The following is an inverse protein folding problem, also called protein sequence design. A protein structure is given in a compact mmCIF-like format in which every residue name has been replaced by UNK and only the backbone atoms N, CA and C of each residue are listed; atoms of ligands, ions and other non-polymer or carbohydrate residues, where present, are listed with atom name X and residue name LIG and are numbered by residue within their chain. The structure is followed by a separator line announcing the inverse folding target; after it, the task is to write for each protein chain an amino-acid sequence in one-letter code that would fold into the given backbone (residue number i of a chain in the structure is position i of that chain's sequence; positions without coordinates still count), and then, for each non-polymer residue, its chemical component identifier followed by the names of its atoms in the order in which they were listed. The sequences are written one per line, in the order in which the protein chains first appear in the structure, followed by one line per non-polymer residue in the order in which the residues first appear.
data_IF_594043777702
#
_entry.id   IF_594043777702
#
_cell.length_a   1.000
_cell.length_b   1.000
_cell.length_c   1.000
_cell.angle_alpha   90.00
_cell.angle_beta   90.00
_cell.angle_gamma   90.00
#
_symmetry.space_group_name_H-M   'P 1'
#
loop_
_entity.id
_entity.type
_entity.pdbx_description
1 polymer ?
#
# COMPACT_ATOMS: atom_id res chain seq x y z
N UNK A 1 -30.85 19.08 -75.68
CA UNK A 1 -29.39 18.39 -74.87
C UNK A 1 -28.54 19.43 -75.06
N UNK A 2 -27.96 19.75 -74.07
CA UNK A 2 -27.79 18.85 -72.65
C UNK A 2 -27.54 19.37 -71.33
N UNK A 3 -27.20 19.10 -70.15
CA UNK A 3 -27.61 19.37 -68.95
C UNK A 3 -26.40 20.15 -68.82
N UNK A 4 -26.60 21.33 -67.56
CA UNK A 4 -25.51 21.23 -66.24
C UNK A 4 -26.23 22.06 -65.23
N UNK A 5 -25.85 21.22 -63.90
CA UNK A 5 -27.18 21.63 -62.94
C UNK A 5 -25.99 22.59 -62.01
N UNK A 6 -26.53 22.89 -60.95
CA UNK A 6 -26.03 24.35 -60.12
C UNK A 6 -25.24 23.71 -58.94
N UNK A 7 -24.34 24.86 -58.25
CA UNK A 7 -23.65 24.48 -57.80
C UNK A 7 -23.72 24.01 -56.21
N UNK A 8 -22.82 23.05 -55.51
CA UNK A 8 -22.18 22.64 -54.46
C UNK A 8 -21.69 23.61 -53.69
N UNK A 9 -21.80 23.96 -52.34
CA UNK A 9 -20.73 24.73 -51.26
C UNK A 9 -19.51 24.36 -50.65
N UNK A 10 -18.96 25.52 -50.69
CA UNK A 10 -17.29 25.24 -50.15
C UNK A 10 -17.57 24.83 -48.85
N UNK A 11 -16.85 23.75 -48.61
CA UNK A 11 -16.66 22.93 -46.76
C UNK A 11 -15.37 23.73 -46.57
N UNK A 12 -14.72 25.14 -45.69
CA UNK A 12 -13.98 25.19 -45.31
C UNK A 12 -13.19 24.69 -44.09
N UNK A 13 -12.48 23.53 -44.80
CA UNK A 13 -11.58 23.02 -43.83
C UNK A 13 -10.13 24.06 -43.24
N UNK A 14 -10.72 23.99 -41.89
CA UNK A 14 -9.39 24.93 -41.09
C UNK A 14 -8.32 24.00 -40.84
N UNK A 15 -7.17 23.88 -41.29
CA UNK A 15 -5.83 24.04 -40.86
C UNK A 15 -5.36 24.40 -39.37
N UNK A 16 -5.21 23.03 -38.81
CA UNK A 16 -4.52 23.35 -37.10
C UNK A 16 -2.87 23.90 -37.43
N UNK A 17 -2.85 25.09 -37.23
CA UNK A 17 -1.43 25.82 -37.33
C UNK A 17 -0.64 25.67 -35.76
N UNK A 18 0.58 24.44 -36.83
CA UNK A 18 1.90 24.13 -35.72
C UNK A 18 2.20 25.64 -34.50
N UNK A 19 2.06 26.06 -33.94
CA UNK A 19 2.81 26.59 -33.00
C UNK A 19 3.26 25.52 -32.01
N UNK A 20 4.92 25.83 -32.67
CA UNK A 20 5.78 25.07 -31.16
C UNK A 20 6.67 25.75 -30.26
N UNK A 21 5.56 25.72 -29.57
CA UNK A 21 6.28 26.47 -28.04
C UNK A 21 7.32 25.59 -27.56
N UNK A 22 8.25 26.16 -27.88
CA UNK A 22 9.37 25.02 -26.89
C UNK A 22 9.29 25.75 -25.45
N UNK A 23 8.25 24.98 -24.48
CA UNK A 23 8.63 25.28 -23.16
C UNK A 23 9.95 25.11 -22.59
N UNK A 24 10.72 26.00 -22.87
CA UNK A 24 12.27 25.70 -21.34
C UNK A 24 11.14 25.76 -20.33
N UNK A 25 10.68 24.90 -19.57
CA UNK A 25 10.44 24.35 -18.34
C UNK A 25 11.49 24.44 -17.28
N UNK A 26 11.21 25.89 -16.60
CA UNK A 26 12.17 25.88 -15.19
C UNK A 26 12.46 24.61 -14.90
N UNK A 27 13.52 23.87 -14.22
CA UNK A 27 14.34 23.06 -13.47
C UNK A 27 13.79 22.66 -12.23
N UNK A 28 13.37 24.12 -11.35
CA UNK A 28 13.41 24.17 -9.97
C UNK A 28 12.16 24.07 -9.20
N UNK A 29 10.97 23.62 -9.96
CA UNK A 29 9.83 23.80 -9.89
C UNK A 29 9.30 22.53 -9.31
N UNK A 30 9.82 21.58 -9.34
CA UNK A 30 9.58 19.95 -9.49
C UNK A 30 10.49 19.08 -8.34
N UNK A 31 10.87 19.81 -7.28
CA UNK A 31 10.95 18.91 -6.17
C UNK A 31 10.81 18.29 -5.53
N UNK A 32 9.11 18.38 -5.16
CA UNK A 32 8.67 17.30 -4.03
C UNK A 32 7.37 16.19 -5.09
N UNK A 33 6.91 16.70 -6.16
CA UNK A 33 6.25 15.47 -6.98
C UNK A 33 6.58 14.68 -7.93
N UNK A 34 7.18 14.05 -8.16
CA UNK A 34 7.39 13.39 -9.81
C UNK A 34 6.16 12.56 -9.67
N UNK A 35 5.39 13.11 -10.03
CA UNK A 35 4.03 11.86 -9.89
C UNK A 35 4.37 10.91 -10.93
N UNK A 36 3.89 9.79 -10.14
CA UNK A 36 4.33 8.49 -11.10
C UNK A 36 2.97 8.03 -11.50
N UNK A 37 3.11 7.73 -13.44
CA UNK A 37 1.92 7.46 -14.14
C UNK A 37 1.42 6.20 -13.39
N UNK A 38 0.56 5.94 -13.70
CA UNK A 38 -0.79 5.03 -13.02
C UNK A 38 -0.35 3.71 -13.56
N UNK A 39 -0.03 3.76 -15.15
CA UNK A 39 1.20 2.17 -15.46
C UNK A 39 2.21 1.76 -14.35
N UNK A 40 2.58 2.45 -13.95
CA UNK A 40 3.55 2.78 -12.97
C UNK A 40 3.58 2.49 -11.41
N UNK A 41 2.59 2.77 -10.70
CA UNK A 41 1.65 3.05 -9.71
C UNK A 41 2.27 2.02 -8.69
N UNK A 42 2.83 0.92 -8.89
CA UNK A 42 4.08 0.04 -8.11
C UNK A 42 5.01 0.63 -7.57
N UNK A 43 5.93 1.70 -8.04
CA UNK A 43 6.72 2.49 -8.28
C UNK A 43 6.45 3.51 -6.58
N UNK A 44 5.47 3.63 -6.76
CA UNK A 44 5.15 5.54 -5.68
C UNK A 44 5.14 4.33 -4.39
N UNK A 45 4.99 3.40 -3.67
CA UNK A 45 5.41 2.83 -2.46
C UNK A 45 7.10 3.19 -2.28
N UNK A 46 7.60 2.89 -2.93
CA UNK A 46 9.53 3.00 -3.11
C UNK A 46 9.63 4.36 -2.84
N UNK A 47 9.54 5.47 -3.93
CA UNK A 47 9.75 7.11 -4.02
C UNK A 47 9.12 7.41 -2.59
N UNK A 48 8.26 6.77 -2.39
CA UNK A 48 7.47 7.53 -0.61
C UNK A 48 8.41 6.90 0.09
N UNK A 49 9.06 5.93 0.48
CA UNK A 49 9.75 5.36 1.16
C UNK A 49 10.98 5.76 1.38
N UNK A 50 11.91 6.00 0.16
CA UNK A 50 12.75 7.27 -0.33
C UNK A 50 13.26 7.97 0.08
N UNK A 51 11.65 9.49 0.28
CA UNK A 51 11.30 10.85 0.54
C UNK A 51 11.39 10.55 2.00
N UNK A 52 10.87 9.62 2.68
CA UNK A 52 10.44 9.59 4.36
C UNK A 52 12.05 9.28 4.84
N UNK A 53 13.00 8.24 4.29
CA UNK A 53 14.29 8.20 5.30
C UNK A 53 15.43 9.20 4.49
N UNK A 54 15.07 9.73 3.67
CA UNK A 54 16.12 10.64 2.78
C UNK A 54 17.11 11.68 4.26
N UNK A 55 16.61 12.26 4.81
CA UNK A 55 16.94 13.13 6.00
C UNK A 55 17.71 12.28 7.15
N UNK A 56 17.34 10.96 7.18
CA UNK A 56 18.05 10.43 8.41
C UNK A 56 18.86 9.09 7.53
N UNK A 57 18.93 8.73 6.08
CA UNK A 57 19.79 8.30 5.47
C UNK A 57 19.60 8.12 4.08
N UNK A 58 20.25 9.54 3.86
CA UNK A 58 20.43 9.92 2.42
C UNK A 58 20.93 8.64 1.46
N UNK A 59 21.75 8.38 1.87
CA UNK A 59 22.82 6.59 0.66
C UNK A 59 21.23 5.79 0.75
N UNK A 60 20.73 5.60 1.73
CA UNK A 60 20.04 4.39 1.09
C UNK A 60 18.09 5.01 0.52
N UNK A 61 18.21 6.16 0.77
CA UNK A 61 17.23 6.79 -0.15
C UNK A 61 17.64 6.67 -1.44
N UNK A 62 18.71 7.16 -1.77
CA UNK A 62 19.51 7.37 -3.54
C UNK A 62 19.24 5.39 -3.88
N UNK A 63 19.53 4.93 -3.02
CA UNK A 63 19.31 3.26 -3.35
C UNK A 63 17.64 2.82 -3.97
N UNK A 64 17.04 3.61 -3.07
CA UNK A 64 15.65 3.39 -3.16
C UNK A 64 14.85 3.73 -4.13
N UNK A 65 16.08 5.52 -4.57
CA UNK A 65 15.17 5.63 -6.06
C UNK A 65 15.75 5.21 -7.29
N UNK A 66 16.80 4.56 -7.12
CA UNK A 66 17.98 3.76 -8.39
C UNK A 66 17.13 2.63 -8.17
N UNK A 67 16.70 1.91 -7.74
CA UNK A 67 16.25 0.61 -7.32
C UNK A 67 14.35 1.27 -8.53
N UNK A 68 14.11 1.83 -7.84
CA UNK A 68 12.63 2.34 -9.07
C UNK A 68 12.62 2.93 -10.35
N UNK A 69 13.86 3.29 -10.30
CA UNK A 69 14.21 3.90 -12.00
C UNK A 69 14.46 2.36 -12.65
N UNK A 70 15.58 1.53 -12.10
CA UNK A 70 15.50 0.12 -12.26
C UNK A 70 13.63 -0.98 -12.47
N UNK A 71 13.18 -0.52 -11.76
CA UNK A 71 11.94 -0.98 -12.28
C UNK A 71 11.08 -0.70 -12.57
N UNK A 72 10.61 0.91 -13.30
CA UNK A 72 10.03 1.34 -14.41
C UNK A 72 10.70 0.97 -15.53
N UNK A 73 12.29 0.87 -15.42
CA UNK A 73 12.86 0.26 -17.35
C UNK A 73 12.04 -0.96 -17.25
N UNK A 74 12.27 -1.62 -16.10
CA UNK A 74 11.72 -2.90 -16.37
C UNK A 74 9.89 -3.09 -16.86
N UNK A 75 9.19 -2.45 -16.22
CA UNK A 75 7.74 -2.85 -16.35
C UNK A 75 7.95 -1.64 -17.60
N UNK A 76 7.97 -1.06 -18.29
CA UNK A 76 7.89 -0.53 -19.73
C UNK A 76 8.94 0.26 -20.45
N UNK A 77 10.34 -0.77 -20.96
CA UNK A 77 11.40 -0.35 -21.34
C UNK A 77 11.26 0.47 -22.29
N UNK A 78 10.64 0.65 -23.71
CA UNK A 78 10.37 0.99 -24.83
C UNK A 78 9.83 3.00 -24.37
N UNK A 79 9.19 2.88 -22.59
CA UNK A 79 8.54 4.36 -22.19
C UNK A 79 7.30 4.83 -22.97
N UNK A 80 6.84 3.87 -23.41
CA UNK A 80 5.20 3.59 -24.64
C UNK A 80 4.33 4.42 -23.59
N UNK A 81 4.11 3.83 -22.06
CA UNK A 81 3.18 4.60 -21.21
C UNK A 81 2.52 5.82 -21.63
N UNK A 82 1.71 6.80 -21.11
CA UNK A 82 1.61 7.63 -21.04
C UNK A 82 2.47 8.46 -20.06
N UNK A 83 3.12 9.35 -20.24
CA UNK A 83 3.97 10.12 -19.87
C UNK A 83 5.51 9.61 -18.49
N UNK A 84 5.52 8.07 -19.01
CA UNK A 84 6.72 7.29 -18.59
C UNK A 84 7.72 8.02 -19.35
N UNK A 85 8.12 8.25 -20.13
CA UNK A 85 9.47 8.98 -20.31
C UNK A 85 9.79 9.82 -20.20
N UNK A 86 8.97 10.87 -19.37
CA UNK A 86 8.94 12.12 -18.75
C UNK A 86 9.22 11.62 -17.26
N UNK A 87 8.31 11.15 -16.87
CA UNK A 87 8.63 10.30 -15.49
C UNK A 87 10.48 9.55 -15.35
N UNK A 88 10.92 8.92 -16.36
CA UNK A 88 12.08 8.64 -15.94
C UNK A 88 13.00 9.34 -16.17
N UNK A 89 13.03 10.02 -16.99
CA UNK A 89 14.07 11.33 -17.62
C UNK A 89 14.13 12.11 -15.82
N UNK A 90 13.49 12.92 -15.59
CA UNK A 90 13.05 13.35 -14.38
C UNK A 90 13.97 12.60 -13.26
N UNK A 91 13.39 11.69 -12.86
CA UNK A 91 14.28 10.25 -11.85
C UNK A 91 15.62 10.46 -12.19
N UNK A 92 16.08 10.10 -13.67
CA UNK A 92 17.18 9.88 -13.69
C UNK A 92 18.19 11.37 -13.32
N UNK A 93 17.40 12.40 -13.72
CA UNK A 93 18.15 13.27 -13.46
C UNK A 93 18.36 13.76 -12.14
N UNK A 94 17.03 13.67 -11.55
CA UNK A 94 17.27 13.41 -9.54
C UNK A 94 18.63 12.42 -9.20
N UNK A 95 18.51 11.20 -9.61
CA UNK A 95 19.45 10.09 -9.23
C UNK A 95 21.14 10.88 -9.74
N UNK A 96 21.18 11.38 -10.63
CA UNK A 96 22.33 12.07 -11.28
C UNK A 96 22.68 13.29 -10.41
N UNK A 97 21.73 14.14 -9.78
CA UNK A 97 22.25 15.36 -8.66
C UNK A 97 22.48 14.67 -7.22
N UNK A 98 21.57 13.67 -7.27
CA UNK A 98 22.15 13.07 -5.64
C UNK A 98 23.01 12.30 -5.20
N UNK A 99 23.77 11.69 -5.94
CA UNK A 99 24.40 10.49 -6.72
C UNK A 99 25.70 10.89 -4.90
N UNK A 100 26.53 12.11 -5.59
CA UNK A 100 27.34 12.47 -5.13
C UNK A 100 27.20 13.07 -3.68
N UNK A 101 26.30 13.63 -3.28
CA UNK A 101 25.75 14.43 -1.74
C UNK A 101 25.97 13.21 -0.82
N UNK A 102 25.02 12.30 -1.47
CA UNK A 102 24.41 10.77 -1.00
C UNK A 102 25.68 9.94 -0.79
N UNK A 103 26.47 9.61 -1.48
CA UNK A 103 27.90 8.86 -1.28
C UNK A 103 28.91 9.49 -0.21
N UNK A 104 28.97 10.94 -0.17
CA UNK A 104 29.52 11.08 0.83
C UNK A 104 29.06 10.87 2.28
N UNK A 105 27.65 10.96 2.24
CA UNK A 105 27.38 10.81 3.33
C UNK A 105 27.03 9.03 4.21
N UNK A 106 27.72 8.61 2.77
CA UNK A 106 27.67 6.98 3.37
C UNK A 106 28.42 6.27 4.38
N UNK A 107 28.28 5.30 5.19
CA UNK A 107 29.03 5.22 6.49
C UNK A 107 29.64 3.86 6.24
N UNK A 108 28.76 3.26 5.61
CA UNK A 108 29.59 1.51 5.26
C UNK A 108 30.82 1.58 3.79
N UNK A 109 31.15 0.53 3.65
CA UNK A 109 31.93 0.76 2.67
C UNK A 109 31.16 0.25 1.24
N UNK A 110 30.52 -0.15 1.45
CA UNK A 110 29.64 -1.02 -0.14
C UNK A 110 27.87 -0.13 0.52
N UNK A 111 27.68 -0.46 -0.80
CA UNK A 111 25.73 0.44 -0.29
C UNK A 111 24.97 -1.09 -0.58
N UNK A 112 25.65 -2.29 -0.85
CA UNK A 112 24.98 -3.44 -0.12
C UNK A 112 25.14 -3.59 1.53
N UNK A 113 26.07 -3.15 1.82
CA UNK A 113 26.37 -2.94 3.68
C UNK A 113 25.20 -2.29 4.59
N UNK A 114 25.19 -0.66 3.43
CA UNK A 114 24.59 0.33 3.99
C UNK A 114 23.51 -0.20 4.13
N UNK A 115 22.68 -0.64 3.08
CA UNK A 115 21.07 -0.65 3.10
C UNK A 115 21.13 -2.32 4.23
N UNK A 116 21.57 -3.21 4.27
CA UNK A 116 21.77 -3.96 4.87
C UNK A 116 21.99 -3.71 6.21
N UNK A 117 22.49 -2.78 6.67
CA UNK A 117 22.56 -2.34 8.09
C UNK A 117 21.38 -1.67 8.35
N UNK A 118 20.94 -0.66 7.49
CA UNK A 118 19.86 0.16 7.64
C UNK A 118 18.53 -0.63 8.18
N UNK A 119 18.22 -2.22 7.14
CA UNK A 119 17.28 -2.82 7.06
C UNK A 119 17.26 -3.43 8.57
N UNK A 120 18.22 -4.26 8.97
CA UNK A 120 18.49 -4.43 10.20
C UNK A 120 18.15 -3.60 11.52
N UNK A 121 18.46 -2.81 11.51
CA UNK A 121 18.15 -1.54 12.33
C UNK A 121 16.76 -1.11 12.31
N UNK A 122 16.16 -0.87 10.76
CA UNK A 122 14.89 -0.50 11.06
C UNK A 122 13.96 -1.42 11.69
N UNK A 123 14.21 -2.68 11.05
CA UNK A 123 13.30 -3.73 11.38
C UNK A 123 13.10 -4.15 13.23
N UNK A 124 14.57 -4.08 13.54
CA UNK A 124 14.44 -3.78 15.17
C UNK A 124 13.61 -3.20 16.11
N UNK A 125 14.21 -1.50 15.37
CA UNK A 125 13.39 -0.32 15.97
C UNK A 125 11.53 -0.36 15.84
N UNK A 126 11.41 -0.73 14.72
CA UNK A 126 9.98 -0.21 14.12
C UNK A 126 8.99 -1.60 13.78
N UNK A 127 9.51 -2.78 13.40
CA UNK A 127 9.15 -4.01 13.26
C UNK A 127 8.55 -4.66 14.44
N UNK A 128 10.04 -5.32 15.57
CA UNK A 128 9.60 -5.73 16.34
C UNK A 128 9.07 -5.00 17.69
N UNK A 129 9.62 -4.02 17.86
CA UNK A 129 9.56 -2.94 18.76
C UNK A 129 7.71 -2.54 18.78
N UNK A 130 7.34 -2.17 17.72
CA UNK A 130 5.90 -2.12 17.65
C UNK A 130 4.98 -3.44 17.96
N UNK A 131 5.33 -4.30 17.32
CA UNK A 131 4.84 -5.53 17.46
C UNK A 131 4.65 -6.46 18.71
N UNK A 132 5.40 -5.89 19.71
CA UNK A 132 5.70 -6.29 20.91
C UNK A 132 5.09 -5.09 21.83
N UNK A 133 4.37 -4.17 21.56
CA UNK A 133 3.73 -3.07 21.87
C UNK A 133 2.57 -3.50 22.12
N UNK A 134 1.90 -3.64 23.47
CA UNK A 134 0.11 -3.83 23.67
C UNK A 134 -1.09 -3.06 22.88
N UNK A 135 -0.34 -2.01 22.63
CA UNK A 135 -0.81 -0.59 21.94
C UNK A 135 -0.41 -0.44 20.75
N UNK A 136 0.25 -1.01 20.04
CA UNK A 136 1.04 0.11 18.98
C UNK A 136 -0.33 0.23 17.83
N UNK A 137 -0.07 1.36 17.02
CA UNK A 137 -1.51 2.13 16.27
C UNK A 137 -1.17 0.99 15.00
N UNK A 138 -2.20 0.13 14.81
CA UNK A 138 -2.32 -0.67 13.49
C UNK A 138 -1.95 0.02 12.24
N UNK A 139 -1.98 1.40 11.92
CA UNK A 139 -2.15 2.32 10.91
C UNK A 139 -0.13 2.27 10.87
N UNK A 140 0.83 2.70 11.78
CA UNK A 140 2.13 2.73 11.99
C UNK A 140 2.88 1.61 11.67
N UNK A 141 2.04 0.21 12.73
CA UNK A 141 2.87 -0.79 12.57
C UNK A 141 2.65 -1.45 10.59
N UNK A 142 1.64 -1.08 10.07
CA UNK A 142 0.88 -1.63 8.63
C UNK A 142 2.09 -0.48 8.14
N UNK A 143 2.80 0.82 8.27
CA UNK A 143 3.72 1.39 7.67
C UNK A 143 4.51 0.81 8.04
N UNK A 144 5.23 0.22 8.72
CA UNK A 144 6.10 -0.16 9.44
C UNK A 144 6.85 -1.37 8.41
N UNK A 145 5.79 -2.03 8.35
CA UNK A 145 5.79 -3.46 7.13
C UNK A 145 5.97 -3.28 5.48
N UNK A 146 5.55 -2.17 5.30
CA UNK A 146 5.35 -1.58 3.81
C UNK A 146 7.09 -0.88 3.93
N UNK A 147 7.42 -0.08 4.67
CA UNK A 147 8.58 0.20 4.65
C UNK A 147 9.35 -0.86 4.60
N UNK A 148 9.27 -1.74 5.48
CA UNK A 148 10.43 -2.93 5.34
C UNK A 148 10.68 -3.97 4.33
N UNK A 149 9.36 -3.91 3.56
CA UNK A 149 8.74 -4.46 2.66
C UNK A 149 9.93 -4.41 1.38
N UNK A 150 9.65 -3.12 1.26
CA UNK A 150 10.36 -2.15 0.12
C UNK A 150 11.64 -2.33 0.13
N UNK A 151 12.50 -2.14 1.73
CA UNK A 151 13.88 -2.37 1.71
C UNK A 151 14.14 -3.27 1.79
N UNK A 152 13.58 -4.65 1.81
CA UNK A 152 13.71 -5.75 1.17
C UNK A 152 14.07 -6.08 0.17
N UNK A 153 13.02 -5.26 -0.85
CA UNK A 153 13.11 -5.20 -2.44
C UNK A 153 14.39 -4.85 -2.36
N UNK A 154 14.47 -3.90 -2.40
CA UNK A 154 16.00 -2.91 -2.48
C UNK A 154 17.16 -3.66 -1.95
N UNK A 155 17.50 -4.19 -0.98
CA UNK A 155 18.70 -4.80 -0.37
C UNK A 155 18.62 -5.92 -1.21
N UNK A 156 17.63 -6.71 -1.79
CA UNK A 156 18.00 -7.78 -3.29
C UNK A 156 18.64 -7.43 -4.07
N UNK A 157 18.29 -6.24 -4.47
CA UNK A 157 18.57 -5.72 -5.79
C UNK A 157 19.76 -5.34 -6.14
N UNK A 158 20.33 -4.65 -4.90
CA UNK A 158 21.59 -4.11 -4.58
C UNK A 158 22.62 -5.04 -4.48
N UNK A 159 22.43 -6.27 -3.55
CA UNK A 159 22.89 -7.66 -3.65
C UNK A 159 23.37 -8.54 -4.73
N UNK A 160 22.69 -8.27 -6.13
CA UNK A 160 22.49 -9.12 -7.36
C UNK A 160 23.19 -8.37 -8.12
N UNK A 161 23.25 -7.01 -7.94
CA UNK A 161 24.08 -6.11 -8.95
C UNK A 161 25.60 -6.14 -8.26
N UNK A 162 25.84 -6.03 -6.67
CA UNK A 162 27.33 -6.50 -6.32
C UNK A 162 27.68 -7.66 -6.39
N UNK A 163 26.83 -8.47 -6.50
CA UNK A 163 27.20 -10.46 -6.49
C UNK A 163 27.78 -10.65 -5.21
N UNK A 164 27.12 -10.34 -4.11
CA UNK A 164 26.92 -10.58 -2.93
C UNK A 164 26.29 -12.13 -2.98
N UNK A 165 26.88 -12.92 -2.78
CA UNK A 165 26.46 -14.14 -2.78
C UNK A 165 25.52 -14.66 -1.71
N UNK A 166 25.90 -14.10 -0.21
CA UNK A 166 25.07 -14.68 0.94
C UNK A 166 24.77 -13.15 1.83
N UNK A 167 23.08 -13.79 2.09
CA UNK A 167 22.73 -12.56 2.88
C UNK A 167 22.33 -13.24 3.99
N UNK A 168 22.47 -12.70 5.24
CA UNK A 168 22.85 -13.50 6.63
C UNK A 168 21.07 -13.95 7.09
N UNK A 169 21.28 -15.25 7.59
CA UNK A 169 19.84 -15.84 8.00
C UNK A 169 19.38 -14.94 8.59
N UNK A 170 19.47 -14.11 9.48
CA UNK A 170 18.61 -13.05 10.20
C UNK A 170 17.86 -12.51 9.56
N UNK A 171 18.23 -12.12 8.07
CA UNK A 171 18.20 -11.48 7.47
C UNK A 171 16.62 -11.87 6.30
N UNK A 172 17.16 -13.17 5.83
CA UNK A 172 15.81 -13.76 5.55
C UNK A 172 14.80 -14.41 6.60
N UNK A 173 15.28 -14.55 7.42
CA UNK A 173 13.65 -14.91 8.66
C UNK A 173 13.11 -13.48 8.86
N UNK A 174 13.75 -12.63 9.32
CA UNK A 174 13.30 -10.96 9.22
C UNK A 174 12.36 -10.76 7.61
N UNK A 175 12.42 -10.96 6.80
CA UNK A 175 11.72 -11.02 5.30
C UNK A 175 10.81 -11.70 5.15
N UNK A 176 10.76 -13.10 6.09
CA UNK A 176 9.99 -14.06 6.14
C UNK A 176 8.92 -13.51 6.47
N UNK A 177 9.09 -12.90 8.09
CA UNK A 177 7.96 -12.01 9.12
C UNK A 177 7.15 -11.13 8.43
N UNK A 178 7.80 -10.60 7.31
CA UNK A 178 7.54 -9.07 6.90
C UNK A 178 6.65 -9.59 5.60
N UNK A 179 7.09 -10.71 5.05
CA UNK A 179 5.68 -11.02 3.73
C UNK A 179 4.70 -11.23 4.63
N UNK A 180 4.84 -12.46 5.45
CA UNK A 180 3.82 -12.97 6.30
C UNK A 180 2.75 -11.63 6.70
N UNK A 181 3.22 -10.59 7.52
CA UNK A 181 2.48 -9.82 8.27
C UNK A 181 1.91 -8.76 7.25
N UNK A 182 2.57 -8.32 6.49
CA UNK A 182 2.04 -7.32 5.31
C UNK A 182 0.89 -7.37 4.66
N UNK A 183 0.58 -8.82 4.39
CA UNK A 183 -0.77 -8.83 3.99
C UNK A 183 -2.23 -8.80 4.97
N UNK A 184 -1.58 -8.83 6.34
CA UNK A 184 -2.30 -8.48 7.81
C UNK A 184 -2.66 -6.93 7.99
N UNK A 185 -1.36 -6.42 7.76
CA UNK A 185 -1.88 -5.04 7.86
C UNK A 185 -1.91 -4.21 6.96
N UNK A 186 -2.28 -5.03 5.72
CA UNK A 186 -2.42 -3.72 4.58
C UNK A 186 -3.79 -2.98 4.59
N UNK A 187 -3.56 -1.58 4.88
CA UNK A 187 -4.20 -0.58 5.06
C UNK A 187 -5.36 -0.47 3.93
N UNK A 188 -6.66 -1.41 4.25
CA UNK A 188 -8.12 -1.46 3.58
C UNK A 188 -8.74 -0.82 4.60
N UNK A 189 -10.11 -0.26 3.96
CA UNK A 189 -11.04 0.45 4.72
C UNK A 189 -12.03 -1.02 4.90
N UNK A 190 -10.88 -1.69 5.68
CA UNK A 190 -12.27 -2.95 6.15
C UNK A 190 -12.11 -3.38 7.53
N UNK A 191 -13.17 -3.91 8.30
CA UNK A 191 -12.84 -4.17 9.63
C UNK A 191 -11.87 -4.90 10.12
N UNK A 192 -10.65 -4.76 10.81
CA UNK A 192 -9.80 -5.68 11.48
C UNK A 192 -10.19 -6.35 12.56
N UNK A 193 -10.76 -7.29 11.64
CA UNK A 193 -10.64 -8.79 12.01
C UNK A 193 -9.81 -10.02 12.92
N UNK A 194 -8.88 -9.65 12.28
CA UNK A 194 -7.60 -10.22 12.82
C UNK A 194 -7.33 -9.77 14.71
N UNK A 195 -6.51 -10.88 15.14
CA UNK A 195 -6.09 -10.51 16.67
C UNK A 195 -5.16 -9.16 16.79
N UNK A 196 -4.29 -8.58 15.52
CA UNK A 196 -3.83 -6.98 15.82
C UNK A 196 -4.60 -6.12 15.86
N UNK A 197 -6.45 -6.24 15.10
CA UNK A 197 -7.54 -5.29 15.26
C UNK A 197 -8.32 -5.19 16.02
N UNK A 198 -7.92 -6.16 17.05
CA UNK A 198 -9.07 -6.43 17.90
C UNK A 198 -9.64 -5.01 18.82
N UNK A 199 -8.05 -4.67 19.55
CA UNK A 199 -7.91 -3.76 20.42
C UNK A 199 -8.61 -2.08 19.79
N UNK A 200 -9.03 -1.82 18.83
CA UNK A 200 -9.82 -1.08 17.93
C UNK A 200 -11.45 -0.91 18.36
N UNK A 201 -11.33 0.48 18.54
CA UNK A 201 -12.76 1.49 19.07
C UNK A 201 -14.03 0.38 18.77
N UNK A 202 -14.06 0.69 17.40
CA UNK A 202 -14.75 -0.29 16.59
C UNK A 202 -15.52 -1.76 16.74
N UNK A 203 -14.02 -2.33 16.87
CA UNK A 203 -14.44 -4.03 17.48
C UNK A 203 -14.89 -3.88 19.10
N UNK A 204 -14.48 -2.58 20.05
CA UNK A 204 -15.44 -2.85 20.82
C UNK A 204 -16.94 -2.25 21.54
N UNK A 205 -17.50 -2.12 20.32
CA UNK A 205 -18.82 -2.32 20.29
C UNK A 205 -19.89 -3.59 19.92
N UNK A 206 -20.27 -3.64 21.06
CA UNK A 206 -21.09 -5.17 21.20
C UNK A 206 -22.10 -5.50 20.19
N UNK A 207 -22.21 -4.51 19.20
CA UNK A 207 -23.10 -5.05 18.04
C UNK A 207 -22.38 -5.25 17.24
N UNK A 208 -20.91 -5.28 16.79
CA UNK A 208 -19.88 -5.19 16.05
C UNK A 208 -19.32 -6.72 16.53
N UNK A 209 -19.28 -7.09 17.70
CA UNK A 209 -18.93 -8.01 18.52
C UNK A 209 -20.05 -9.08 18.37
N UNK A 210 -21.02 -9.21 18.71
CA UNK A 210 -22.29 -9.95 17.94
C UNK A 210 -22.31 -10.09 16.95
N UNK A 211 -22.20 -9.44 15.85
CA UNK A 211 -22.33 -10.11 14.36
C UNK A 211 -20.87 -10.71 13.41
N UNK A 212 -20.10 -10.15 14.29
CA UNK A 212 -18.72 -11.14 13.88
C UNK A 212 -18.69 -12.47 14.87
N UNK A 213 -19.60 -12.42 16.08
CA UNK A 213 -19.16 -14.06 16.52
C UNK A 213 -20.36 -14.92 15.95
N UNK A 214 -21.63 -14.33 15.13
CA UNK A 214 -22.54 -14.74 14.52
C UNK A 214 -21.62 -15.18 13.17
N UNK A 215 -21.23 -14.77 12.48
CA UNK A 215 -20.45 -15.19 11.49
C UNK A 215 -19.67 -15.89 11.79
N UNK A 216 -19.26 -16.59 12.65
CA UNK A 216 -17.75 -16.95 13.42
C UNK A 216 -18.53 -18.66 13.69
N UNK A 217 -19.98 -18.63 13.94
CA UNK A 217 -20.53 -19.36 14.32
C UNK A 217 -20.63 -20.45 13.02
N UNK A 218 -19.80 -21.49 12.56
CA UNK A 218 -19.52 -22.65 11.76
C UNK A 218 -20.00 -23.63 12.09
N UNK A 219 -20.32 -23.76 13.68
CA UNK A 219 -20.67 -25.47 13.70
C UNK A 219 -21.56 -26.15 12.84
N UNK A 220 -20.94 -27.60 12.56
CA UNK A 220 -22.06 -28.17 11.71
C UNK A 220 -21.62 -28.06 9.87
N UNK A 221 -21.15 -27.10 9.44
CA UNK A 221 -20.48 -27.26 8.12
C UNK A 221 -19.11 -27.79 7.92
N UNK A 222 -19.48 -28.54 6.40
CA UNK A 222 -18.62 -29.47 6.35
C UNK A 222 -17.66 -28.59 5.49
N UNK A 223 -15.91 -28.53 6.03
CA UNK A 223 -15.30 -28.11 4.99
C UNK A 223 -14.39 -28.80 4.16
N UNK A 224 -14.43 -28.24 2.84
CA UNK A 224 -13.21 -28.93 1.99
C UNK A 224 -12.02 -29.40 3.13
N UNK A 225 -11.31 -30.37 2.94
CA UNK A 225 -10.26 -31.31 3.27
C UNK A 225 -8.95 -30.46 2.90
N UNK A 226 -8.66 -30.07 1.90
CA UNK A 226 -7.61 -29.50 1.26
C UNK A 226 -7.29 -28.09 1.32
N UNK A 227 -8.91 -27.37 1.97
CA UNK A 227 -8.94 -25.60 2.43
C UNK A 227 -8.04 -25.28 3.17
N UNK A 228 -6.92 -24.30 3.47
CA UNK A 228 -6.42 -23.49 4.61
C UNK A 228 -6.28 -24.29 6.04
N UNK A 229 -5.53 -25.60 5.48
CA UNK A 229 -6.25 -26.61 6.57
C UNK A 229 -5.23 -26.06 7.89
N UNK A 230 -4.42 -24.93 8.14
CA UNK A 230 -3.81 -24.61 8.98
C UNK A 230 -4.57 -23.39 9.70
N UNK A 231 -5.31 -23.17 9.47
CA UNK A 231 -6.71 -21.83 9.94
C UNK A 231 -8.08 -22.35 10.01
N UNK A 232 -8.21 -23.67 9.96
CA UNK A 232 -9.15 -24.70 9.51
C UNK A 232 -9.25 -25.34 11.24
N UNK A 233 -7.50 -25.79 11.72
CA UNK A 233 -7.68 -26.12 12.37
C UNK A 233 -7.46 -25.25 14.19
N UNK A 234 -6.85 -23.82 13.72
CA UNK A 234 -7.14 -22.75 14.60
C UNK A 234 -8.67 -21.85 15.21
N UNK A 235 -9.40 -22.49 14.00
CA UNK A 235 -10.45 -21.91 14.32
C UNK A 235 -10.69 -20.63 13.57
N UNK A 236 -9.76 -19.81 12.56
CA UNK A 236 -9.78 -19.02 12.21
C UNK A 236 -10.55 -18.49 11.00
N UNK A 237 -12.12 -18.88 10.61
CA UNK A 237 -12.43 -19.57 9.68
C UNK A 237 -13.89 -18.64 10.07
N UNK A 238 -14.76 -18.50 9.25
CA UNK A 238 -15.70 -18.25 9.05
C UNK A 238 -16.99 -17.84 8.38
N UNK A 239 -18.13 -18.01 7.82
CA UNK A 239 -19.23 -18.41 7.50
C UNK A 239 -18.78 -18.18 5.61
N UNK A 240 -17.99 -16.39 6.03
CA UNK A 240 -17.75 -16.35 4.31
C UNK A 240 -16.31 -16.74 4.10
N UNK A 241 -15.52 -16.97 4.78
CA UNK A 241 -14.49 -18.33 4.19
C UNK A 241 -15.16 -19.86 3.76
N UNK A 242 -16.10 -20.28 4.43
CA UNK A 242 -16.76 -21.31 4.35
C UNK A 242 -17.29 -21.12 2.57
N UNK A 243 -18.06 -20.04 2.26
CA UNK A 243 -18.95 -19.80 1.18
C UNK A 243 -17.31 -19.84 -0.13
N UNK A 244 -16.79 -18.90 0.30
CA UNK A 244 -15.25 -18.48 -0.32
C UNK A 244 -15.14 -20.55 -0.94
N UNK A 245 -14.40 -21.21 -0.29
CA UNK A 245 -14.50 -22.77 -0.36
C UNK A 245 -14.76 -23.05 -1.23
N UNK A 246 -16.66 -23.16 -1.46
CA UNK A 246 -17.86 -24.35 -1.49
C UNK A 246 -17.45 -23.41 -3.03
N UNK A 247 -17.47 -22.20 -3.20
CA UNK A 247 -18.14 -21.41 -4.36
C UNK A 247 -17.09 -20.53 -5.20
N UNK A 248 -15.68 -20.99 -4.78
CA UNK A 248 -14.63 -20.18 -5.47
C UNK A 248 -14.32 -18.59 -5.30
N UNK A 249 -15.42 -18.22 -4.67
CA UNK A 249 -14.93 -16.22 -4.29
C UNK A 249 -13.94 -16.09 -4.50
N UNK A 250 -13.60 -15.03 -4.95
CA UNK A 250 -12.51 -13.68 -5.01
C UNK A 250 -12.17 -13.30 -3.11
N UNK A 251 -10.35 -13.65 -2.58
CA UNK A 251 -10.25 -13.12 -1.67
C UNK A 251 -11.03 -11.75 -1.10
N UNK A 252 -10.30 -10.72 -1.85
CA UNK A 252 -10.89 -9.43 -1.70
C UNK A 252 -12.64 -9.49 -1.25
N UNK A 253 -13.08 -9.69 -2.66
CA UNK A 253 -14.87 -9.95 -2.46
C UNK A 253 -15.49 -10.22 -1.17
N UNK A 254 -14.90 -11.45 -0.88
CA UNK A 254 -15.22 -12.24 0.37
C UNK A 254 -14.99 -11.09 1.66
N UNK A 255 -13.63 -10.53 1.96
CA UNK A 255 -13.71 -9.80 2.90
C UNK A 255 -14.06 -8.46 3.11
N UNK A 256 -14.34 -7.84 1.84
CA UNK A 256 -15.25 -6.54 1.28
C UNK A 256 -16.93 -6.80 1.79
N UNK A 257 -17.45 -7.93 1.62
CA UNK A 257 -18.73 -8.58 1.60
C UNK A 257 -18.74 -9.31 3.37
N UNK A 258 -17.55 -9.29 3.70
CA UNK A 258 -17.65 -9.43 4.82
C UNK A 258 -18.62 -8.57 5.99
N UNK A 259 -17.42 -7.37 6.13
CA UNK A 259 -17.05 -6.01 6.76
C UNK A 259 -18.65 -5.62 6.37
N UNK A 260 -19.32 -5.60 5.38
CA UNK A 260 -20.70 -4.91 4.65
C UNK A 260 -21.99 -5.31 5.57
N UNK A 261 -21.86 -6.87 5.48
CA UNK A 261 -22.60 -7.75 6.57
C UNK A 261 -22.67 -7.57 7.68
N UNK A 262 -21.60 -7.44 8.34
CA UNK A 262 -21.60 -7.18 9.89
C UNK A 262 -21.66 -5.88 10.13
N UNK A 263 -21.74 -4.72 9.45
CA UNK A 263 -22.12 -3.87 9.67
C UNK A 263 -23.89 -2.69 9.24
N UNK A 264 -24.40 -3.73 8.38
CA UNK A 264 -25.85 -3.98 8.33
C UNK A 264 -26.13 -5.04 9.71
N UNK A 265 -25.74 -5.98 10.30
CA UNK A 265 -26.18 -6.68 11.00
C UNK A 265 -26.04 -5.93 12.28
N UNK A 266 -25.20 -5.35 12.82
CA UNK A 266 -24.82 -4.51 14.16
C UNK A 266 -25.47 -3.43 14.06
N UNK A 267 -26.10 -2.66 12.50
CA UNK A 267 -26.93 -1.20 12.41
C UNK A 267 -28.21 -2.11 12.94
N UNK A 268 -28.78 -3.74 12.27
CA UNK A 268 -29.99 -3.99 12.39
C UNK A 268 -29.94 -4.07 13.98
N UNK A 269 -29.27 -4.61 15.01
CA UNK A 269 -29.20 -4.71 16.17
C UNK A 269 -29.59 -3.49 17.01
N UNK A 270 -28.50 -2.43 16.60
CA UNK A 270 -28.80 -1.20 17.03
C UNK A 270 -30.13 -0.88 17.21
N UNK A 271 -30.96 -0.95 15.73
CA UNK A 271 -32.30 -0.69 15.52
C UNK A 271 -33.53 -1.26 16.38
N UNK A 272 -33.17 -2.44 16.41
CA UNK A 272 -34.11 -3.61 17.43
C UNK A 272 -33.89 -3.28 18.99
N UNK A 273 -32.57 -2.84 19.40
CA UNK A 273 -32.25 -2.91 20.63
C UNK A 273 -31.71 -1.85 20.86
N UNK A 274 -32.51 -0.14 20.84
CA UNK A 274 -31.53 0.95 21.42
C UNK A 274 -31.00 1.05 22.37
N UNK A 275 -29.77 1.24 22.40
CA UNK A 275 -29.21 1.86 23.85
C UNK A 275 -29.85 2.92 25.01
N UNK A 276 -30.55 3.08 26.03
CA UNK A 276 -30.79 3.80 26.46
C UNK A 276 -30.29 5.33 26.57
N UNK A 277 -30.29 6.36 26.59
CA UNK A 277 -30.08 7.75 26.51
C UNK A 277 -28.85 8.00 27.66
N UNK A 278 -27.70 7.75 27.51
CA UNK A 278 -26.90 8.29 28.44
C UNK A 278 -27.92 9.73 29.21
N UNK A 279 -28.54 9.41 30.63
CA UNK A 279 -29.29 10.69 31.54
C UNK A 279 -28.57 11.59 32.09
N UNK A 280 -27.51 12.33 30.99
CA UNK A 280 -26.68 13.61 31.26
C UNK A 280 -27.09 15.18 30.71
N UNK A 281 -29.10 14.67 30.64
CA UNK A 281 -29.06 16.47 30.33
C UNK A 281 -30.33 16.63 31.99
N UNK A 282 -29.99 16.67 32.67
CA UNK A 282 -30.18 17.21 33.97
C UNK A 282 -30.91 18.54 33.40
N UNK A 283 -31.96 19.30 32.79
CA UNK A 283 -32.03 20.84 33.10
C UNK A 283 -31.82 21.28 34.23
N UNK A 284 -30.61 22.17 33.75
CA UNK A 284 -30.44 22.99 35.27
C UNK A 284 -31.53 24.09 35.40
N UNK A 285 -31.97 23.71 37.01
CA UNK A 285 -32.66 24.89 37.05
C UNK A 285 -32.54 26.09 36.86
N UNK A 286 -33.32 26.70 36.16
CA UNK A 286 -33.44 28.34 36.44
C UNK A 286 -33.91 29.25 37.34
N UNK A 287 -33.13 29.55 38.28
CA UNK A 287 -33.57 30.35 39.28
C UNK A 287 -33.33 31.79 38.37
N UNK A 288 -34.48 32.48 38.42
CA UNK A 288 -34.27 33.76 38.56
C UNK A 288 -36.25 34.26 38.73
#
# INVERSE_FOLDING_TARGET
MSNLEPAAPQTLVRRPSRSAAMTTFSTEVFDDDVVVPSSLASIAPILRVANEIESERPRVAYLCRFYAFEKAHRLDQSSSGRGVRQFKTLLLQRLERDNATSLASRVKKTDAREIQAYYQQYYEHYVRALDQGEQADRAQLGKAYQTAGVLFEVLCAVNKTEKVEEVAPEIIAAARDVQEKTEIYAPFNILPLDSAGASQQIMQLEEIKAAVSALWNTRGLNWPSTFEQHRQRSGDLDLLDWLRAMFGFQKDNVRNQREHLILLLANSHIRLNPKPEPLNKAPTLSFI
#
